data_IF_552078217297
#
_entry.id   IF_552078217297
#
_cell.length_a   1.000
_cell.length_b   1.000
_cell.length_c   1.000
_cell.angle_alpha   90.00
_cell.angle_beta   90.00
_cell.angle_gamma   90.00
#
_symmetry.space_group_name_H-M   'P 1'
#
loop_
_entity.id
_entity.type
_entity.pdbx_description
1 polymer ?
#
# COMPACT_ATOMS: atom_id res chain seq x y z
N UNK A 1 1.07 0.31 -23.33
CA UNK A 1 1.35 1.17 -21.85
C UNK A 1 0.24 0.68 -20.71
N UNK A 2 1.29 0.35 -19.57
CA UNK A 2 -0.02 -0.13 -18.51
C UNK A 2 -0.16 0.65 -16.99
N UNK A 3 -0.99 0.61 -16.51
CA UNK A 3 -2.23 1.41 -15.42
C UNK A 3 -1.26 0.36 -14.05
N UNK A 4 -0.54 1.00 -13.33
CA UNK A 4 -0.14 0.37 -12.31
C UNK A 4 -1.33 1.14 -11.30
N UNK A 5 -1.90 1.03 -9.89
CA UNK A 5 -2.62 2.03 -9.03
C UNK A 5 -2.32 0.92 -7.83
N UNK A 6 -1.71 1.52 -6.96
CA UNK A 6 -1.84 1.58 -5.25
C UNK A 6 -2.53 1.82 -4.77
N UNK A 7 -3.68 1.56 -3.36
CA UNK A 7 -4.23 2.00 -2.58
C UNK A 7 -3.83 1.80 -1.29
N UNK A 8 -3.79 2.24 -0.01
CA UNK A 8 -3.42 2.22 1.22
C UNK A 8 -4.59 3.20 1.87
N UNK A 9 -4.73 2.98 3.07
CA UNK A 9 -5.57 3.71 3.79
C UNK A 9 -3.98 4.12 5.14
N UNK A 10 -3.92 4.87 5.22
CA UNK A 10 -2.86 6.14 6.61
C UNK A 10 -3.69 6.37 7.79
N UNK A 11 -2.78 6.37 8.55
CA UNK A 11 -3.76 6.16 10.06
C UNK A 11 -2.42 7.15 10.85
N UNK A 12 -2.48 8.13 11.36
CA UNK A 12 -1.13 8.61 12.31
C UNK A 12 -0.18 8.49 11.44
N UNK A 13 0.26 9.12 10.20
CA UNK A 13 1.64 8.62 9.69
C UNK A 13 1.80 7.48 9.50
N UNK A 14 1.11 6.38 9.18
CA UNK A 14 1.36 5.19 9.53
C UNK A 14 0.79 4.32 8.34
N UNK A 15 1.05 3.22 7.93
CA UNK A 15 0.04 2.76 6.44
C UNK A 15 -1.27 1.74 8.07
N UNK A 16 -2.27 2.15 7.88
CA UNK A 16 -3.00 1.40 8.31
C UNK A 16 -3.84 0.24 7.69
N UNK A 17 -4.10 -0.07 6.09
CA UNK A 17 -4.26 -1.10 5.53
C UNK A 17 -3.94 -1.02 4.38
N UNK A 18 -3.81 -2.04 3.29
CA UNK A 18 -4.02 -1.70 1.92
C UNK A 18 -4.00 -3.27 1.57
N UNK A 19 -3.33 -3.35 0.07
CA UNK A 19 -3.36 -4.79 -0.93
C UNK A 19 -3.22 -6.00 -0.06
N UNK A 20 -1.69 -5.82 0.30
CA UNK A 20 -0.91 -6.31 0.89
C UNK A 20 -1.52 -7.21 2.38
N UNK A 21 -2.19 -6.40 2.78
CA UNK A 21 -2.86 -6.43 4.22
C UNK A 21 -4.33 -7.37 3.56
N UNK A 22 -4.25 -6.78 2.64
CA UNK A 22 -6.07 -7.33 2.33
C UNK A 22 -5.46 -8.97 1.90
N UNK A 23 -4.65 -9.01 1.37
CA UNK A 23 -4.07 -10.36 0.74
C UNK A 23 -3.66 -11.60 1.57
N UNK A 24 -2.94 -11.27 2.51
CA UNK A 24 -2.60 -12.13 4.14
C UNK A 24 -3.87 -12.39 4.54
N UNK A 25 -4.85 -11.27 4.96
CA UNK A 25 -6.11 -11.52 5.78
C UNK A 25 -7.09 -12.40 4.89
N UNK A 26 -7.05 -12.56 3.56
CA UNK A 26 -8.15 -13.04 2.98
C UNK A 26 -7.20 -14.83 2.20
N UNK A 27 -6.01 -14.90 2.72
CA UNK A 27 -5.77 -16.39 2.20
C UNK A 27 -5.66 -16.73 4.00
N UNK A 28 -5.80 -16.12 5.06
CA UNK A 28 -6.09 -16.64 6.60
C UNK A 28 -7.58 -17.08 6.65
N UNK A 29 -8.74 -16.13 5.81
CA UNK A 29 -10.00 -16.21 5.90
C UNK A 29 -10.17 -18.13 5.17
N UNK A 30 -9.30 -18.31 3.86
CA UNK A 30 -9.58 -19.36 2.96
C UNK A 30 -8.71 -20.45 3.90
N UNK A 31 -7.33 -20.40 4.53
CA UNK A 31 -7.01 -21.38 4.81
C UNK A 31 -7.37 -21.76 6.84
N UNK A 32 -7.65 -21.05 7.18
CA UNK A 32 -7.88 -20.97 8.55
C UNK A 32 -6.81 -20.79 9.49
N UNK A 33 -5.81 -20.42 8.84
CA UNK A 33 -4.13 -20.22 9.66
C UNK A 33 -3.44 -19.23 8.73
N UNK A 34 -3.14 -18.42 9.84
CA UNK A 34 -1.97 -17.30 9.48
C UNK A 34 -0.56 -17.53 9.24
N UNK A 35 0.03 -18.76 9.72
CA UNK A 35 1.41 -19.80 9.61
C UNK A 35 1.09 -19.91 7.97
N UNK A 36 -0.20 -20.90 7.45
CA UNK A 36 -0.35 -21.36 6.32
C UNK A 36 -0.40 -20.03 5.29
N UNK A 37 -1.35 -19.23 5.43
CA UNK A 37 -1.43 -17.53 4.99
C UNK A 37 0.04 -16.90 4.39
N UNK A 38 0.67 -16.84 5.56
CA UNK A 38 2.11 -16.16 5.30
C UNK A 38 3.06 -17.09 4.39
N UNK A 39 3.30 -18.44 4.64
CA UNK A 39 3.61 -19.47 3.98
C UNK A 39 3.69 -19.20 2.20
N UNK A 40 2.41 -19.19 1.87
CA UNK A 40 1.99 -18.86 0.36
C UNK A 40 2.38 -17.91 0.04
N UNK A 41 2.74 -16.31 0.65
CA UNK A 41 3.10 -15.52 0.41
C UNK A 41 4.71 -14.81 0.28
N UNK A 42 5.64 -16.11 0.85
CA UNK A 42 6.83 -16.13 1.11
C UNK A 42 7.32 -15.11 2.48
N UNK A 43 6.39 -14.85 3.47
CA UNK A 43 6.44 -14.39 4.80
C UNK A 43 6.54 -15.32 5.81
N UNK A 44 7.55 -14.83 6.77
CA UNK A 44 7.72 -15.47 8.23
C UNK A 44 6.74 -15.27 8.52
N UNK A 45 6.24 -16.39 9.42
CA UNK A 45 5.17 -15.99 10.57
C UNK A 45 5.43 -14.93 11.68
N UNK A 46 6.47 -14.90 12.19
CA UNK A 46 7.06 -13.37 12.79
C UNK A 46 6.62 -12.99 12.01
N UNK A 47 6.51 -12.02 10.48
CA UNK A 47 6.49 -10.82 9.74
C UNK A 47 5.01 -10.77 9.68
N UNK A 48 4.20 -11.99 9.39
CA UNK A 48 2.71 -12.25 9.28
C UNK A 48 1.95 -11.26 10.46
N UNK A 49 2.48 -12.30 12.04
CA UNK A 49 2.04 -11.74 13.31
C UNK A 49 2.56 -10.05 13.55
N UNK A 50 3.54 -9.88 13.63
CA UNK A 50 3.86 -8.35 13.73
C UNK A 50 2.54 -6.83 12.74
N UNK A 51 2.87 -7.55 11.16
CA UNK A 51 1.86 -7.35 10.40
C UNK A 51 0.43 -6.84 11.38
N UNK A 52 -0.11 -7.81 11.61
CA UNK A 52 -1.80 -7.90 11.98
C UNK A 52 -1.60 -7.30 13.10
N UNK A 53 -0.86 -7.34 14.32
CA UNK A 53 -0.62 -6.64 15.38
C UNK A 53 -0.72 -5.09 15.38
N UNK A 54 -0.05 -4.67 14.38
CA UNK A 54 0.22 -3.23 13.80
C UNK A 54 -1.16 -3.01 13.26
N UNK A 55 -1.77 -3.79 12.56
CA UNK A 55 -2.43 -3.22 11.88
C UNK A 55 -4.14 -3.67 12.71
N UNK A 56 -4.33 -4.33 13.67
CA UNK A 56 -5.34 -4.21 14.64
C UNK A 56 -4.90 -3.00 15.18
N UNK A 57 -3.90 -2.73 16.06
CA UNK A 57 -3.43 -1.44 16.72
C UNK A 57 -4.13 -0.30 15.94
N UNK A 58 -3.64 0.10 14.75
CA UNK A 58 -4.44 1.00 14.03
C UNK A 58 -5.95 1.00 13.86
N UNK A 59 -6.63 0.19 13.43
CA UNK A 59 -8.28 -0.09 13.16
C UNK A 59 -8.79 -0.37 14.44
N UNK A 60 -7.86 -0.25 15.68
CA UNK A 60 -8.73 -0.40 17.15
C UNK A 60 -9.89 -1.30 17.10
N UNK A 61 -9.36 -2.50 16.80
CA UNK A 61 -10.34 -4.20 16.80
C UNK A 61 -9.53 -4.96 16.60
N UNK A 62 -9.53 -6.44 16.85
CA UNK A 62 -8.99 -7.24 16.31
C UNK A 62 -9.39 -8.48 15.31
N UNK A 63 -8.78 -8.32 14.32
CA UNK A 63 -8.28 -9.06 12.99
C UNK A 63 -8.98 -10.55 12.82
N UNK A 64 -7.90 -10.89 13.75
CA UNK A 64 -7.98 -12.57 14.39
C UNK A 64 -8.33 -12.94 15.43
N UNK A 65 -9.01 -14.06 15.54
CA UNK A 65 -9.38 -14.84 17.54
C UNK A 65 -8.52 -16.30 17.04
N UNK A 66 -7.62 -16.18 17.96
CA UNK A 66 -6.66 -17.15 18.11
C UNK A 66 -7.52 -18.21 18.97
N UNK A 67 -7.72 -19.88 18.42
CA UNK A 67 -8.26 -20.63 18.89
C UNK A 67 -7.22 -20.91 19.19
N UNK A 68 -6.86 -21.55 20.61
CA UNK A 68 -5.40 -22.83 20.99
C UNK A 68 -5.67 -23.94 20.56
N UNK A 69 -4.73 -24.02 19.81
CA UNK A 69 -4.63 -25.28 18.90
C UNK A 69 -3.59 -26.61 19.26
N UNK A 70 -4.44 -27.81 19.22
CA UNK A 70 -3.30 -28.65 19.97
C UNK A 70 -1.99 -29.19 19.45
N UNK A 71 -1.27 -30.13 18.88
CA UNK A 71 0.21 -30.48 19.04
C UNK A 71 0.54 -29.90 17.31
N UNK A 72 -0.73 -29.56 16.76
CA UNK A 72 -0.81 -29.08 14.81
C UNK A 72 -0.34 -27.89 14.88
N UNK A 73 -0.60 -26.93 15.73
CA UNK A 73 -0.16 -25.61 15.40
C UNK A 73 -1.64 -25.34 15.52
N UNK A 74 -1.75 -23.19 16.63
CA UNK A 74 -3.33 -22.61 16.76
C UNK A 74 -3.92 -22.39 15.33
N UNK A 75 -5.44 -22.67 15.12
CA UNK A 75 -6.15 -22.42 14.14
C UNK A 75 -6.10 -20.80 14.34
N UNK A 76 -5.98 -20.05 13.43
CA UNK A 76 -6.40 -18.45 13.29
C UNK A 76 -7.17 -18.32 12.33
N UNK A 77 -8.54 -17.19 13.32
CA UNK A 77 -9.49 -17.34 12.36
C UNK A 77 -10.11 -15.82 11.97
N UNK A 78 -10.50 -15.48 11.38
CA UNK A 78 -11.03 -13.95 11.23
C UNK A 78 -12.21 -14.07 11.90
N UNK A 79 -11.99 -12.44 12.78
CA UNK A 79 -13.52 -12.01 13.36
C UNK A 79 -13.98 -11.39 12.70
N UNK A 80 -15.54 -11.30 12.74
CA UNK A 80 -16.82 -11.05 12.28
C UNK A 80 -16.53 -9.83 11.73
N UNK A 81 -16.19 -8.88 12.27
CA UNK A 81 -15.39 -7.51 12.00
C UNK A 81 -14.19 -7.55 10.94
N UNK A 82 -13.54 -8.22 11.26
CA UNK A 82 -12.23 -8.79 10.24
C UNK A 82 -13.18 -8.80 8.88
N UNK A 83 -13.89 -9.86 8.29
CA UNK A 83 -14.51 -9.79 7.30
C UNK A 83 -15.40 -9.13 6.82
N UNK A 84 -16.28 -8.42 7.56
CA UNK A 84 -17.04 -6.90 7.17
C UNK A 84 -15.71 -6.04 6.46
N UNK A 85 -14.60 -5.67 7.01
CA UNK A 85 -13.90 -5.02 6.96
C UNK A 85 -12.75 -5.16 5.40
N UNK A 86 -12.91 -6.43 5.33
CA UNK A 86 -12.17 -7.13 4.04
C UNK A 86 -13.28 -7.01 2.80
N UNK A 87 -14.60 -6.98 3.06
CA UNK A 87 -15.45 -7.09 2.02
C UNK A 87 -15.65 -5.85 1.58
N UNK A 88 -15.76 -4.81 2.38
CA UNK A 88 -15.55 -3.37 2.55
C UNK A 88 -14.91 -3.25 1.63
N UNK A 89 -13.68 -3.07 2.43
CA UNK A 89 -12.30 -3.12 1.17
C UNK A 89 -11.96 -3.23 -0.18
N UNK A 90 -11.95 -4.34 -0.56
CA UNK A 90 -12.59 -5.11 -1.78
C UNK A 90 -13.59 -4.70 -2.62
N UNK A 91 -14.25 -4.53 -2.09
CA UNK A 91 -15.51 -3.31 -2.87
C UNK A 91 -14.69 -1.89 -3.58
N UNK A 92 -14.50 -1.23 -2.19
CA UNK A 92 -14.17 0.12 -2.59
C UNK A 92 -12.54 -0.12 -3.27
N UNK A 93 -11.97 -0.94 -3.41
CA UNK A 93 -10.67 -1.01 -3.98
C UNK A 93 -11.20 -1.41 -5.41
N UNK A 94 -12.09 -2.17 -5.55
CA UNK A 94 -12.63 -2.92 -7.02
C UNK A 94 -13.53 -1.47 -7.96
N UNK A 95 -14.35 -0.46 -7.17
CA UNK A 95 -15.18 0.32 -7.58
C UNK A 95 -13.84 1.45 -7.87
N UNK A 96 -13.23 1.97 -6.67
CA UNK A 96 -11.91 2.58 -7.16
C UNK A 96 -10.93 2.31 -8.58
N UNK A 97 -10.53 1.14 -8.86
CA UNK A 97 -9.68 0.28 -9.94
C UNK A 97 -10.39 0.86 -10.96
N UNK A 98 -11.96 0.30 -11.31
CA UNK A 98 -12.51 0.78 -12.35
C UNK A 98 -12.84 2.08 -12.74
N UNK A 99 -13.36 3.36 -11.80
CA UNK A 99 -12.85 4.16 -12.16
C UNK A 99 -11.28 5.17 -12.36
N UNK A 100 -10.53 4.71 -11.60
CA UNK A 100 -8.99 4.98 -12.48
C UNK A 100 -8.69 4.65 -13.77
N UNK A 101 -8.92 3.57 -14.12
CA UNK A 101 -8.94 3.00 -15.54
C UNK A 101 -10.05 4.03 -16.17
N UNK A 102 -11.18 4.04 -16.13
CA UNK A 102 -11.73 5.10 -17.12
C UNK A 102 -11.38 6.32 -17.06
N UNK A 103 -10.90 7.30 -16.21
CA UNK A 103 -10.38 8.54 -16.03
C UNK A 103 -9.09 8.03 -17.08
N UNK A 104 -8.11 7.10 -16.72
CA UNK A 104 -6.98 6.97 -17.78
C UNK A 104 -7.20 7.30 -19.01
N UNK A 105 -8.03 5.98 -19.21
CA UNK A 105 -8.68 5.68 -20.56
C UNK A 105 -9.25 7.35 -21.16
N UNK A 106 -10.20 7.99 -20.78
CA UNK A 106 -10.60 9.54 -21.16
C UNK A 106 -9.95 10.46 -21.17
N UNK A 107 -8.77 10.45 -20.22
CA UNK A 107 -7.82 11.49 -20.13
C UNK A 107 -6.18 10.76 -21.21
N UNK A 108 -5.59 9.89 -21.17
CA UNK A 108 -4.38 9.85 -21.44
C UNK A 108 -5.00 8.69 -22.79
N UNK A 109 -5.50 7.90 -22.87
CA UNK A 109 -5.92 7.24 -24.29
C UNK A 109 -5.73 7.86 -25.64
N UNK A 110 -6.33 8.91 -25.50
CA UNK A 110 -5.99 9.97 -27.03
C UNK A 110 -4.89 10.11 -26.97
N UNK A 111 -4.19 10.29 -26.42
CA UNK A 111 -2.45 11.19 -26.29
C UNK A 111 -1.59 9.97 -26.81
N UNK A 112 -1.82 8.65 -26.20
CA UNK A 112 -1.49 7.56 -26.31
C UNK A 112 -1.37 7.15 -27.24
N UNK A 113 -2.53 6.85 -28.33
CA UNK A 113 -3.11 6.72 -29.57
C UNK A 113 -2.35 7.19 -30.73
N UNK A 114 -2.47 8.93 -30.09
CA UNK A 114 -1.61 9.57 -31.17
C UNK A 114 0.24 9.62 -31.22
N UNK A 115 0.66 9.28 -29.83
CA UNK A 115 1.72 9.21 -30.32
C UNK A 115 1.99 7.55 -30.88
N UNK A 116 1.06 6.40 -30.80
CA UNK A 116 1.82 5.40 -31.22
C UNK A 116 1.34 5.31 -33.32
N UNK A 117 0.65 6.22 -33.06
CA UNK A 117 0.76 6.58 -35.09
C UNK A 117 2.21 7.15 -36.05
N UNK A 118 2.65 7.99 -34.93
CA UNK A 118 4.12 8.45 -35.67
C UNK A 118 4.87 7.36 -35.38
N UNK A 119 4.84 6.70 -36.83
CA UNK A 119 6.40 6.12 -37.45
C UNK A 119 7.36 5.34 -36.67
N UNK A 120 7.73 4.28 -37.10
CA UNK A 120 8.74 3.73 -36.39
C UNK A 120 9.85 4.09 -37.03
N UNK A 121 10.85 5.38 -37.05
CA UNK A 121 11.95 5.62 -37.04
C UNK A 121 13.01 6.91 -36.92
N UNK A 122 12.13 7.83 -36.16
CA UNK A 122 12.34 9.34 -35.42
C UNK A 122 12.57 8.87 -34.27
N UNK A 123 14.01 8.74 -34.04
CA UNK A 123 14.63 8.90 -32.46
C UNK A 123 14.29 10.51 -32.05
N UNK A 124 13.35 10.86 -30.67
CA UNK A 124 12.98 12.32 -30.65
C UNK A 124 14.10 12.59 -30.53
N UNK A 125 14.07 14.25 -30.88
CA UNK A 125 14.73 15.30 -30.59
C UNK A 125 14.04 15.65 -29.20
N UNK A 126 14.92 15.27 -27.68
CA UNK A 126 14.89 15.99 -26.44
C UNK A 126 13.83 16.85 -26.58
N UNK A 127 12.98 16.18 -25.46
CA UNK A 127 11.95 18.17 -25.30
C UNK A 127 12.90 18.61 -24.44
N UNK A 128 13.17 20.08 -24.84
CA UNK A 128 13.92 20.87 -24.02
C UNK A 128 13.74 21.34 -22.86
N UNK A 129 14.95 20.79 -22.17
CA UNK A 129 14.71 20.93 -20.40
C UNK A 129 13.99 22.64 -19.93
N UNK A 130 13.12 22.14 -19.34
CA UNK A 130 12.21 23.05 -18.93
C UNK A 130 12.92 23.54 -17.30
N UNK A 131 13.55 24.48 -17.75
CA UNK A 131 14.44 25.14 -16.08
C UNK A 131 13.17 24.94 -15.42
N UNK A 132 13.72 23.94 -14.03
CA UNK A 132 13.02 23.76 -12.88
C UNK A 132 13.06 25.04 -11.96
N UNK A 133 12.60 25.30 -11.07
CA UNK A 133 12.72 26.72 -10.11
C UNK A 133 14.07 25.96 -9.32
N UNK A 134 14.54 27.17 -8.79
CA UNK A 134 16.01 27.36 -8.91
C UNK A 134 16.00 26.97 -7.24
N UNK A 135 16.78 25.69 -7.26
CA UNK A 135 16.92 25.39 -5.59
C UNK A 135 16.86 26.65 -4.80
N UNK A 136 15.91 26.84 -3.43
CA UNK A 136 16.33 27.93 -2.41
C UNK A 136 17.17 26.95 -1.51
N UNK A 137 18.23 27.70 -0.80
CA UNK A 137 19.44 27.04 -0.02
C UNK A 137 19.40 27.06 1.40
N UNK A 138 18.92 26.02 2.00
CA UNK A 138 18.84 25.76 2.99
C UNK A 138 19.62 26.47 4.09
N UNK A 139 18.89 27.01 4.92
CA UNK A 139 19.72 27.71 5.94
C UNK A 139 20.69 27.03 6.70
N UNK A 140 21.79 27.41 7.00
CA UNK A 140 22.56 26.64 7.63
C UNK A 140 22.31 26.90 9.03
N UNK A 141 23.10 26.12 10.33
CA UNK A 141 22.94 26.05 11.37
C UNK A 141 23.17 27.22 12.13
N UNK A 142 22.49 27.36 12.65
CA UNK A 142 22.43 28.68 14.17
C UNK A 142 23.78 28.62 14.88
N UNK A 143 24.61 29.38 14.90
CA UNK A 143 25.60 28.82 15.97
C UNK A 143 24.77 29.59 17.38
N UNK A 144 25.16 28.42 18.12
CA UNK A 144 24.66 28.62 19.91
C UNK A 144 26.26 29.19 20.27
N UNK A 145 25.37 30.80 20.85
CA UNK A 145 26.71 31.23 21.49
C UNK A 145 25.96 31.35 22.81
N UNK A 146 27.01 30.34 23.90
CA UNK A 146 26.97 30.27 25.28
C UNK A 146 26.88 31.52 26.43
N UNK A 147 26.30 31.09 27.78
CA UNK A 147 26.07 32.58 28.16
C UNK A 147 27.50 32.57 29.30
N UNK A 148 28.06 33.31 28.94
CA UNK A 148 28.95 34.30 29.78
C UNK A 148 28.60 34.34 30.69
N UNK A 149 29.36 34.26 32.13
CA UNK A 149 29.14 34.49 33.48
C UNK A 149 29.50 35.90 33.80
N UNK A 150 29.10 36.54 34.84
CA UNK A 150 29.64 36.86 35.76
C UNK A 150 27.92 37.24 36.86
#
# INVERSE_FOLDING_TARGET
MRLHVKIWLEQDGGKAFGDGAGDLLGRVGRLGSLRGAAAEIGMSYSQAWRLVRGLEQRLGFELLSAQAGGPSGGTSRLTGRARLWLEAYGAFRSESQTLIVEAFGRHLGPLLETYDVAEPGRRGRGLPAGSGPASEPSPGPASEAGPNRA
#
